data_IF_462871425096
#
_entry.id   IF_462871425096
#
_cell.length_a   1.000
_cell.length_b   1.000
_cell.length_c   1.000
_cell.angle_alpha   90.00
_cell.angle_beta   90.00
_cell.angle_gamma   90.00
#
_symmetry.space_group_name_H-M   'P 1'
#
loop_
_entity.id
_entity.type
_entity.pdbx_description
1 polymer ?
#
# COMPACT_ATOMS: atom_id res chain seq x y z
N UNK A 1 13.76 -3.01 -23.52
CA UNK A 1 12.41 -3.06 -23.31
C UNK A 1 12.17 -1.81 -22.70
N UNK A 2 11.39 -0.68 -22.97
CA UNK A 2 11.14 0.47 -22.37
C UNK A 2 10.01 0.26 -21.51
N UNK A 3 9.85 1.02 -20.26
CA UNK A 3 8.49 0.61 -19.05
C UNK A 3 7.62 2.26 -19.30
N UNK A 4 6.62 2.07 -19.79
CA UNK A 4 5.97 3.36 -19.60
C UNK A 4 5.92 3.59 -18.16
N UNK A 5 5.37 5.17 -17.32
CA UNK A 5 5.09 5.32 -16.00
C UNK A 5 3.78 4.40 -15.41
N UNK A 6 2.79 4.24 -16.61
CA UNK A 6 1.82 3.71 -16.00
C UNK A 6 1.90 2.79 -15.81
N UNK A 7 2.98 1.64 -16.91
CA UNK A 7 3.36 -0.14 -16.51
C UNK A 7 4.01 -0.14 -15.11
N UNK A 8 5.35 1.00 -15.00
CA UNK A 8 5.76 0.86 -13.91
C UNK A 8 4.77 1.25 -12.30
N UNK A 9 3.35 2.15 -11.90
CA UNK A 9 2.88 1.79 -11.62
C UNK A 9 2.26 0.55 -11.43
N UNK A 10 1.14 0.18 -12.28
CA UNK A 10 0.86 -1.62 -11.99
C UNK A 10 1.84 -2.47 -11.78
N UNK A 11 3.01 -2.56 -11.93
CA UNK A 11 4.08 -3.46 -11.36
C UNK A 11 4.38 -2.99 -9.79
N UNK A 12 4.63 -1.54 -9.54
CA UNK A 12 4.98 -1.08 -8.26
C UNK A 12 3.62 -1.78 -7.58
N UNK A 13 2.47 -1.37 -7.78
CA UNK A 13 1.51 -2.12 -6.84
C UNK A 13 0.84 -3.39 -7.06
N UNK A 14 1.42 -4.41 -7.69
CA UNK A 14 1.50 -5.67 -7.70
C UNK A 14 2.41 -6.15 -6.77
N UNK A 15 3.48 -5.44 -6.88
CA UNK A 15 4.75 -5.55 -5.62
C UNK A 15 3.89 -5.67 -4.01
N UNK A 16 3.76 -4.40 -4.07
CA UNK A 16 3.26 -3.73 -2.60
C UNK A 16 2.10 -5.34 -2.13
N UNK A 17 1.21 -5.64 -3.49
CA UNK A 17 0.36 -6.59 -3.07
C UNK A 17 0.99 -8.04 -2.10
N UNK A 18 2.16 -8.31 -2.98
CA UNK A 18 3.00 -9.46 -2.36
C UNK A 18 3.52 -9.02 -0.99
N UNK A 19 3.74 -7.89 -1.01
CA UNK A 19 4.83 -7.24 -0.05
C UNK A 19 3.80 -7.57 1.60
N UNK A 20 2.62 -6.92 1.07
CA UNK A 20 1.74 -7.17 2.36
C UNK A 20 1.46 -8.36 2.87
N UNK A 21 0.71 -9.92 1.91
CA UNK A 21 0.84 -10.67 1.89
C UNK A 21 1.65 -11.34 2.64
N UNK A 22 3.04 -10.76 2.65
CA UNK A 22 4.28 -11.66 3.50
C UNK A 22 4.37 -10.94 4.73
N UNK A 23 3.70 -9.89 5.13
CA UNK A 23 4.26 -8.94 6.55
C UNK A 23 3.31 -9.19 7.75
N UNK A 24 1.67 -9.27 7.01
CA UNK A 24 0.25 -9.85 8.04
C UNK A 24 0.17 -8.32 8.66
N UNK A 25 -0.30 -7.10 8.13
CA UNK A 25 0.12 -5.79 8.58
C UNK A 25 -1.37 -6.23 8.75
N UNK A 26 -0.85 -5.60 10.56
CA UNK A 26 -2.05 -4.97 11.15
C UNK A 26 -2.41 -3.36 11.22
N UNK A 27 -3.59 -2.98 10.18
CA UNK A 27 -3.66 -1.60 9.90
C UNK A 27 -4.09 -0.71 11.19
N UNK A 28 -4.55 -1.40 12.06
CA UNK A 28 -5.13 -0.71 13.21
C UNK A 28 -4.34 -0.57 14.61
N UNK A 29 -2.63 -0.72 13.90
CA UNK A 29 -1.67 -1.05 14.86
C UNK A 29 -1.19 0.99 14.80
N UNK A 30 -1.04 1.55 16.55
CA UNK A 30 -0.62 2.71 16.43
C UNK A 30 0.51 3.11 15.67
N UNK A 31 1.48 1.69 15.76
CA UNK A 31 2.98 1.53 14.84
C UNK A 31 2.40 1.50 13.70
N UNK A 32 1.63 0.89 12.90
CA UNK A 32 0.90 1.58 11.25
C UNK A 32 0.71 3.02 11.02
N UNK A 33 -0.16 3.35 12.12
CA UNK A 33 -0.43 4.91 11.97
C UNK A 33 0.74 5.47 12.03
N UNK A 34 1.41 5.36 12.90
CA UNK A 34 3.12 6.03 12.90
C UNK A 34 3.96 5.72 11.41
N UNK A 35 4.45 4.87 11.24
CA UNK A 35 4.77 4.30 9.49
C UNK A 35 3.88 4.83 8.46
N UNK A 36 2.57 5.15 8.70
CA UNK A 36 2.43 6.10 7.56
C UNK A 36 2.39 7.44 7.83
N UNK A 37 2.55 7.66 8.66
CA UNK A 37 2.85 9.66 8.84
C UNK A 37 4.67 9.61 8.53
N UNK A 38 5.47 8.95 8.87
CA UNK A 38 6.59 8.83 8.57
C UNK A 38 6.88 8.80 6.83
N UNK A 39 6.06 7.39 6.48
CA UNK A 39 6.43 7.58 5.19
C UNK A 39 5.46 8.54 4.54
N UNK A 40 4.45 9.12 4.58
CA UNK A 40 3.94 10.69 4.02
C UNK A 40 4.63 11.34 3.96
N UNK A 41 5.30 12.10 5.07
CA UNK A 41 6.62 13.00 4.45
C UNK A 41 7.85 12.57 4.31
N UNK A 42 8.12 11.61 4.03
CA UNK A 42 9.47 11.01 2.89
C UNK A 42 8.87 10.81 1.37
N UNK A 43 7.53 10.51 0.91
CA UNK A 43 7.62 9.82 -0.35
C UNK A 43 6.60 11.91 -0.37
N UNK A 44 6.94 12.19 -0.18
CA UNK A 44 5.95 13.87 -0.42
C UNK A 44 4.14 13.32 -1.27
N UNK A 45 4.02 12.82 -0.36
CA UNK A 45 2.44 11.96 -0.30
C UNK A 45 1.64 12.79 0.77
N UNK A 46 0.28 13.14 0.40
CA UNK A 46 -0.39 13.33 1.55
C UNK A 46 -0.69 12.04 2.54
N UNK A 47 -1.01 12.51 3.85
CA UNK A 47 -1.11 11.38 4.31
C UNK A 47 -2.52 10.52 4.36
N UNK A 48 -3.50 11.35 4.20
CA UNK A 48 -4.96 11.40 3.54
C UNK A 48 -4.92 9.90 2.72
N UNK A 49 -4.10 10.74 1.15
CA UNK A 49 -3.88 10.16 0.30
C UNK A 49 -3.31 8.59 0.17
N UNK A 50 -2.36 8.59 1.47
CA UNK A 50 -1.75 7.69 1.58
C UNK A 50 -2.28 6.32 2.27
N UNK A 51 -3.42 7.15 3.04
CA UNK A 51 -3.80 6.48 4.53
C UNK A 51 -4.93 5.65 3.15
N UNK A 52 -5.66 6.60 2.48
CA UNK A 52 -6.95 5.95 1.41
C UNK A 52 -6.33 4.80 0.49
N UNK A 53 -5.25 5.08 -0.14
CA UNK A 53 -4.98 3.84 -0.86
C UNK A 53 -4.54 2.74 -0.18
N UNK A 54 -3.73 2.96 0.66
CA UNK A 54 -3.48 1.22 1.68
C UNK A 54 -4.56 0.65 2.30
N UNK A 55 -5.31 1.59 2.95
CA UNK A 55 -7.05 1.03 3.68
C UNK A 55 -7.35 0.43 2.47
N UNK A 56 -7.62 0.59 1.10
CA UNK A 56 -8.16 0.41 -0.58
C UNK A 56 -7.95 -1.35 -0.58
N UNK A 57 -6.05 -0.97 -0.77
CA UNK A 57 -5.69 -1.98 -1.05
C UNK A 57 -5.61 -3.36 0.09
N UNK A 58 -5.55 -3.18 1.28
CA UNK A 58 -5.80 -4.39 2.12
C UNK A 58 -7.24 -4.78 2.35
N UNK A 59 -8.38 -3.76 1.86
CA UNK A 59 -9.77 -4.58 1.80
C UNK A 59 -9.67 -5.29 0.24
N UNK A 60 -9.36 -4.72 -0.89
CA UNK A 60 -8.97 -5.70 -1.40
C UNK A 60 -8.26 -6.95 -2.08
N UNK A 61 -6.87 -7.39 -0.88
CA UNK A 61 -6.38 -8.13 -0.71
C UNK A 61 -7.28 -8.93 0.58
N UNK A 62 -8.24 -8.34 1.52
CA UNK A 62 -9.19 -9.67 1.97
C UNK A 62 -10.14 -10.11 1.40
N UNK A 63 -10.77 -9.16 0.55
CA UNK A 63 -11.93 -9.74 -0.85
C UNK A 63 -10.94 -10.81 -1.18
N UNK A 64 -9.82 -10.54 -2.03
CA UNK A 64 -9.28 -12.11 -2.68
C UNK A 64 -8.93 -13.09 -1.81
N UNK A 65 -8.74 -12.81 -0.59
CA UNK A 65 -8.50 -14.44 -0.01
C UNK A 65 -9.90 -15.27 0.57
N UNK A 66 -10.77 -14.51 0.62
CA UNK A 66 -12.65 -14.85 0.71
C UNK A 66 -12.99 -15.24 -0.47
N UNK A 67 -12.59 -14.94 -1.21
CA UNK A 67 -13.37 -15.14 -3.21
C UNK A 67 -12.75 -16.66 -3.41
#
# INVERSE_FOLDING_TARGET
MVLTKERKGEIADKLLTEFFKKERIQLNSDEFKRKIGNLSKSLDVPKEELTAYLQEKIENMVADMFA
#
